data_IF_835575638519
#
_entry.id   IF_835575638519
#
_cell.length_a   1.000
_cell.length_b   1.000
_cell.length_c   1.000
_cell.angle_alpha   90.00
_cell.angle_beta   90.00
_cell.angle_gamma   90.00
#
_symmetry.space_group_name_H-M   'P 1'
#
loop_
_entity.id
_entity.type
_entity.pdbx_description
1 polymer ?
#
# COMPACT_ATOMS: atom_id res chain seq x y z
N UNK A 1 15.88 16.19 6.31
CA UNK A 1 14.25 16.33 5.76
C UNK A 1 13.27 15.77 6.51
N UNK A 2 12.38 16.09 7.32
CA UNK A 2 11.99 14.92 8.00
C UNK A 2 10.18 14.40 6.38
N UNK A 3 9.85 12.80 6.53
CA UNK A 3 9.79 12.28 5.56
C UNK A 3 8.66 12.50 5.73
N UNK A 4 7.74 12.79 4.60
CA UNK A 4 6.19 13.13 4.32
C UNK A 4 5.34 12.20 4.64
N UNK A 5 5.69 10.75 5.24
CA UNK A 5 4.50 10.10 5.62
C UNK A 5 3.90 10.05 7.26
N UNK A 6 5.47 10.31 8.13
CA UNK A 6 5.28 10.78 9.97
C UNK A 6 4.45 11.87 9.70
N UNK A 7 4.46 13.14 9.14
CA UNK A 7 4.28 14.72 8.88
C UNK A 7 2.37 13.95 8.62
N UNK A 8 2.02 13.39 7.57
CA UNK A 8 1.12 13.08 7.11
C UNK A 8 0.11 12.52 8.25
N UNK A 9 0.29 11.79 9.14
CA UNK A 9 0.27 10.34 10.10
C UNK A 9 -0.43 11.57 11.07
N UNK A 10 0.76 12.91 11.55
CA UNK A 10 -0.21 13.56 12.93
C UNK A 10 -1.25 14.41 12.11
N UNK A 11 -0.80 15.09 10.97
CA UNK A 11 -1.97 15.80 10.50
C UNK A 11 -3.43 14.93 10.81
N UNK A 12 -3.17 13.89 10.51
CA UNK A 12 -4.76 13.12 10.13
C UNK A 12 -5.10 12.87 11.49
N UNK A 13 -3.95 12.40 12.05
CA UNK A 13 -4.87 12.29 13.73
C UNK A 13 -5.46 13.36 14.56
N UNK A 14 -4.45 14.48 14.43
CA UNK A 14 -5.40 15.84 14.33
C UNK A 14 -6.93 16.40 13.70
N UNK A 15 -6.79 15.73 12.67
CA UNK A 15 -8.18 16.42 11.63
C UNK A 15 -9.22 15.06 11.87
N UNK A 16 -8.55 13.95 12.41
CA UNK A 16 -9.93 13.00 12.34
C UNK A 16 -9.56 12.04 13.49
N UNK A 17 -9.58 12.51 14.51
CA UNK A 17 -9.41 11.57 15.96
C UNK A 17 -10.60 10.88 15.87
N UNK A 18 -11.27 10.33 15.28
CA UNK A 18 -12.28 9.06 15.43
C UNK A 18 -11.95 7.91 14.30
N UNK A 19 -11.41 8.44 12.85
CA UNK A 19 -10.66 7.78 12.36
C UNK A 19 -9.91 6.39 12.93
N UNK A 20 -10.29 5.16 12.15
CA UNK A 20 -10.35 3.85 12.54
C UNK A 20 -8.48 3.76 12.19
N UNK A 21 -8.21 3.94 11.04
CA UNK A 21 -7.20 4.00 10.47
C UNK A 21 -7.08 4.49 8.71
N UNK A 22 -5.85 4.38 8.36
CA UNK A 22 -5.72 5.48 6.57
C UNK A 22 -5.35 4.49 5.82
N UNK A 23 -6.41 4.84 4.99
CA UNK A 23 -6.59 4.28 3.82
C UNK A 23 -5.07 5.05 2.85
N UNK A 24 -4.13 4.68 1.82
CA UNK A 24 -3.15 6.20 1.31
C UNK A 24 -3.60 4.59 -0.25
N UNK A 25 -3.55 5.77 -1.03
CA UNK A 25 -3.41 5.27 -2.70
C UNK A 25 -2.25 6.46 -3.33
N UNK A 26 -2.26 5.73 -4.77
CA UNK A 26 -1.81 6.45 -5.52
C UNK A 26 -2.54 7.34 -6.40
N UNK A 27 -2.58 8.23 -7.19
CA UNK A 27 -3.57 9.25 -8.01
C UNK A 27 -3.89 8.54 -9.13
N UNK A 28 -3.23 7.61 -9.71
CA UNK A 28 -3.74 6.88 -10.42
C UNK A 28 -4.06 5.25 -10.64
N UNK A 29 -4.25 4.64 -9.08
CA UNK A 29 -4.73 4.04 -8.48
C UNK A 29 -6.50 3.90 -8.13
N UNK A 30 -7.11 3.01 -8.46
CA UNK A 30 -8.50 3.12 -8.38
C UNK A 30 -8.80 1.92 -6.97
N UNK A 31 -9.89 2.35 -6.37
CA UNK A 31 -10.38 1.02 -5.51
C UNK A 31 -12.26 0.86 -5.38
N UNK A 32 -12.64 -0.16 -5.60
CA UNK A 32 -14.41 -0.34 -4.62
C UNK A 32 -13.77 -0.70 -3.39
N UNK A 33 -14.50 0.39 -2.27
CA UNK A 33 -14.58 0.04 -1.35
C UNK A 33 -15.13 -0.93 -0.82
N UNK A 34 -16.23 -1.10 -1.51
CA UNK A 34 -17.52 -2.07 -1.07
C UNK A 34 -16.99 -3.41 -1.23
N UNK A 35 -16.43 -3.67 -2.73
CA UNK A 35 -15.69 -4.84 -3.13
C UNK A 35 -14.62 -5.47 -2.47
N UNK A 36 -13.57 -4.65 -1.79
CA UNK A 36 -12.70 -5.00 -0.88
C UNK A 36 -12.98 -5.26 0.61
N UNK A 37 -13.88 -4.67 0.95
CA UNK A 37 -14.14 -5.01 2.26
C UNK A 37 -15.32 -5.97 2.46
N UNK A 38 -16.22 -6.24 1.37
CA UNK A 38 -17.35 -7.67 1.32
C UNK A 38 -16.25 -9.12 0.75
N UNK A 39 -15.85 -8.66 -0.49
CA UNK A 39 -15.56 -10.03 -1.17
C UNK A 39 -14.01 -9.99 -0.82
N UNK A 40 -12.86 -9.19 -0.45
CA UNK A 40 -11.70 -9.42 -0.14
C UNK A 40 -11.67 -9.69 1.40
N UNK A 41 -12.70 -9.82 2.37
CA UNK A 41 -12.80 -9.70 3.98
C UNK A 41 -11.47 -8.93 4.60
N UNK A 42 -11.18 -7.57 3.96
CA UNK A 42 -10.65 -6.70 4.47
C UNK A 42 -10.98 -6.69 5.66
N UNK A 43 -9.80 -6.77 6.00
CA UNK A 43 -9.99 -6.20 7.93
C UNK A 43 -9.41 -5.53 8.53
N UNK A 44 -9.88 -4.30 9.27
CA UNK A 44 -9.98 -2.97 9.46
C UNK A 44 -8.77 -2.52 10.75
N UNK A 45 -8.31 -3.72 11.09
CA UNK A 45 -7.68 -4.13 12.41
C UNK A 45 -6.77 -4.59 11.87
N UNK A 46 -6.14 -5.05 10.57
CA UNK A 46 -4.96 -5.26 10.23
C UNK A 46 -4.28 -4.50 9.08
N UNK A 47 -3.35 -4.68 8.82
CA UNK A 47 -2.12 -4.12 7.59
C UNK A 47 -2.69 -4.38 6.76
N UNK A 48 -3.03 -3.70 5.22
CA UNK A 48 -3.22 -4.15 4.18
C UNK A 48 -2.11 -3.55 3.06
N UNK A 49 -1.85 -4.59 1.85
CA UNK A 49 -1.33 -3.73 0.66
C UNK A 49 -1.07 -4.90 -0.32
N UNK A 50 -0.68 -4.75 -1.27
CA UNK A 50 -0.85 -5.30 -2.54
C UNK A 50 -0.12 -6.65 -2.36
N UNK A 51 0.01 -7.72 -2.59
CA UNK A 51 0.47 -8.85 -2.57
C UNK A 51 1.38 -9.13 -3.66
N UNK A 52 1.12 -9.14 -4.95
CA UNK A 52 1.27 -9.55 -6.30
C UNK A 52 1.37 -8.44 -6.84
N UNK A 53 2.75 -8.24 -8.35
CA UNK A 53 2.31 -7.56 -9.22
C UNK A 53 0.76 -7.55 -9.66
N UNK A 54 0.25 -6.17 -9.85
CA UNK A 54 -0.90 -5.72 -10.37
C UNK A 54 -0.81 -6.68 -11.72
N UNK A 55 -1.83 -7.47 -11.93
CA UNK A 55 -2.23 -7.73 -13.87
C UNK A 55 -1.17 -9.10 -14.07
N UNK A 56 -2.47 -10.35 -14.11
CA UNK A 56 -2.47 -10.84 -15.32
C UNK A 56 -1.27 -12.25 -15.49
N UNK A 57 -0.65 -12.05 -15.47
CA UNK A 57 0.23 -13.09 -15.48
C UNK A 57 1.24 -14.06 -13.89
N UNK A 58 1.29 -15.38 -13.89
CA UNK A 58 1.29 -15.96 -12.99
C UNK A 58 2.46 -15.31 -11.83
N UNK A 59 3.33 -14.68 -12.28
CA UNK A 59 4.47 -13.52 -11.67
C UNK A 59 4.80 -12.69 -12.48
N UNK A 60 4.16 -11.49 -12.12
CA UNK A 60 4.88 -10.21 -12.07
C UNK A 60 5.70 -9.72 -11.21
N UNK A 61 7.67 -9.74 -11.64
CA UNK A 61 8.07 -9.18 -11.03
C UNK A 61 8.10 -8.34 -10.15
N UNK A 62 7.23 -7.34 -10.09
CA UNK A 62 7.04 -6.02 -8.93
C UNK A 62 5.88 -6.60 -7.59
N UNK A 63 5.80 -7.96 -7.73
CA UNK A 63 4.88 -8.58 -6.63
C UNK A 63 6.32 -8.03 -5.22
N UNK A 64 5.56 -8.62 -3.73
CA UNK A 64 6.02 -8.16 -3.03
C UNK A 64 7.53 -9.69 -3.11
N UNK A 65 8.37 -9.02 -2.59
CA UNK A 65 9.74 -10.26 -2.26
C UNK A 65 10.63 -9.54 -1.54
N UNK A 66 11.56 -10.26 -0.38
CA UNK A 66 12.25 -9.51 0.57
C UNK A 66 13.66 -10.17 -0.18
N UNK A 67 14.85 -9.12 0.08
CA UNK A 67 16.32 -9.29 0.19
C UNK A 67 16.73 -8.99 1.79
N UNK A 68 18.02 -10.01 1.68
CA UNK A 68 18.26 -10.24 3.16
C UNK A 68 19.82 -10.26 3.10
N UNK A 69 20.25 -9.24 4.24
CA UNK A 69 22.02 -9.01 4.15
C UNK A 69 22.23 -8.38 3.01
N UNK A 70 23.32 -7.37 3.17
CA UNK A 70 24.12 -6.92 2.83
C UNK A 70 24.35 -7.10 1.29
N UNK A 71 24.90 -8.63 0.69
CA UNK A 71 25.26 -8.79 -0.40
C UNK A 71 24.16 -8.93 -1.17
N UNK A 72 23.14 -9.65 -1.06
CA UNK A 72 21.95 -9.60 -1.53
C UNK A 72 21.13 -7.79 -1.72
N UNK A 73 21.18 -7.19 -0.71
CA UNK A 73 20.65 -5.82 -1.26
C UNK A 73 21.42 -4.94 -1.84
N UNK A 74 22.68 -5.05 -1.72
CA UNK A 74 23.41 -4.11 -2.32
C UNK A 74 23.96 -4.89 -3.66
N UNK A 75 23.61 -6.02 -4.27
CA UNK A 75 24.01 -6.72 -5.78
C UNK A 75 23.01 -6.56 -5.98
N UNK A 76 21.61 -6.64 -5.83
CA UNK A 76 20.08 -6.58 -6.64
C UNK A 76 20.34 -5.24 -6.99
N UNK A 77 20.31 -5.57 -9.08
CA UNK A 77 19.89 -4.39 -9.73
C UNK A 77 18.63 -4.45 -10.64
N UNK A 78 17.45 -4.86 -9.56
CA UNK A 78 16.57 -4.83 -9.90
C UNK A 78 15.25 -3.55 -10.08
N UNK A 79 14.31 -3.02 -10.87
CA UNK A 79 13.79 -1.56 -10.76
C UNK A 79 13.13 -1.05 -9.79
N UNK A 80 13.25 -1.42 -8.35
CA UNK A 80 12.45 -0.61 -7.26
C UNK A 80 13.74 -0.26 -6.64
N UNK A 81 14.89 -0.20 -6.50
CA UNK A 81 16.00 0.85 -6.45
C UNK A 81 16.31 2.44 -6.94
N UNK A 82 15.16 2.77 -8.24
CA UNK A 82 15.54 4.06 -8.85
C UNK A 82 16.60 4.82 -8.91
N UNK A 83 18.39 4.37 -9.53
CA UNK A 83 19.38 4.76 -8.89
C UNK A 83 20.08 3.66 -7.68
N UNK A 84 20.76 4.36 -7.01
CA UNK A 84 21.64 3.62 -6.27
C UNK A 84 20.65 3.67 -4.50
N UNK A 85 19.58 3.14 -4.82
CA UNK A 85 18.82 3.42 -3.23
C UNK A 85 18.93 2.44 -2.10
N UNK A 86 19.44 1.04 -2.98
CA UNK A 86 19.71 0.00 -2.10
C UNK A 86 20.60 0.16 -1.11
N UNK A 87 21.72 1.33 -1.83
CA UNK A 87 22.85 1.47 -0.28
C UNK A 87 21.91 2.33 0.93
N UNK A 88 21.09 3.35 0.65
CA UNK A 88 19.96 3.67 1.63
C UNK A 88 19.36 3.03 2.01
N UNK A 89 18.55 2.04 1.53
CA UNK A 89 17.91 0.83 1.58
C UNK A 89 18.59 -0.01 2.96
N UNK A 90 20.06 -0.58 2.55
CA UNK A 90 20.81 -0.82 3.65
C UNK A 90 21.10 -0.44 4.73
N UNK A 91 21.72 0.89 4.68
CA UNK A 91 21.78 1.73 5.66
C UNK A 91 20.50 2.03 6.87
N UNK A 92 19.31 2.31 6.20
CA UNK A 92 18.28 1.63 6.70
C UNK A 92 17.89 1.17 7.93
N UNK A 93 17.92 -0.11 7.33
CA UNK A 93 17.90 -1.29 7.93
C UNK A 93 19.06 -2.05 8.78
N UNK A 94 19.97 -1.70 8.52
CA UNK A 94 21.30 -2.30 9.54
C UNK A 94 21.26 -1.22 10.52
N UNK A 95 21.10 0.08 10.85
CA UNK A 95 20.90 1.27 12.18
C UNK A 95 19.31 0.67 12.56
N UNK A 96 18.05 -0.13 12.27
CA UNK A 96 17.30 -0.70 12.42
C UNK A 96 17.67 -2.04 13.21
N UNK A 97 17.99 -2.79 12.48
CA UNK A 97 19.40 -3.87 13.39
C UNK A 97 19.84 -3.88 14.54
N UNK A 98 20.63 -2.84 14.58
CA UNK A 98 21.42 -2.32 15.48
C UNK A 98 20.68 -1.44 16.43
N UNK A 99 19.80 -1.03 16.53
CA UNK A 99 18.64 -0.02 17.48
C UNK A 99 17.77 -1.15 18.19
N UNK A 100 17.40 -2.05 17.06
CA UNK A 100 16.21 -2.59 17.64
C UNK A 100 16.33 -4.23 17.53
N UNK A 101 17.26 -4.70 16.81
CA UNK A 101 17.18 -5.80 16.54
C UNK A 101 16.13 -6.07 15.58
N UNK A 102 15.78 -6.01 14.65
CA UNK A 102 14.76 -6.23 13.42
C UNK A 102 16.02 -6.97 12.01
N UNK A 103 15.50 -7.65 11.81
CA UNK A 103 16.11 -9.14 10.48
C UNK A 103 16.66 -7.64 9.14
N UNK A 104 18.02 -7.92 9.30
CA UNK A 104 18.44 -6.68 7.89
C UNK A 104 17.97 -7.47 7.06
N UNK A 105 16.28 -7.07 6.44
CA UNK A 105 15.61 -7.70 5.30
C UNK A 105 14.47 -6.50 4.35
N UNK A 106 14.95 -6.21 3.68
CA UNK A 106 14.15 -4.97 2.92
C UNK A 106 13.01 -6.09 2.16
N UNK A 107 12.24 -5.42 2.00
CA UNK A 107 10.99 -6.04 1.40
C UNK A 107 10.79 -5.36 0.10
N UNK A 108 11.19 -5.13 -1.25
CA UNK A 108 10.13 -4.54 -2.08
C UNK A 108 9.08 -4.58 -2.69
N UNK A 109 8.00 -3.87 -3.14
CA UNK A 109 7.02 -4.22 -4.30
C UNK A 109 5.92 -3.02 -4.09
N UNK A 110 5.09 -3.53 -4.83
CA UNK A 110 3.91 -2.06 -5.14
C UNK A 110 3.24 -1.66 -3.85
N UNK A 111 3.07 -0.03 -3.71
CA UNK A 111 2.94 0.78 -2.61
C UNK A 111 1.72 1.28 -3.34
N UNK A 112 1.24 1.24 -4.22
CA UNK A 112 -0.07 2.38 -5.04
C UNK A 112 -1.12 2.42 -4.00
N UNK A 113 -1.60 0.95 -3.40
CA UNK A 113 -2.79 1.09 -2.10
C UNK A 113 -1.85 0.37 -1.06
N UNK A 114 -2.06 0.97 0.13
CA UNK A 114 -1.94 0.24 1.67
C UNK A 114 -3.05 1.04 2.30
N UNK A 115 -3.61 -0.16 3.62
CA UNK A 115 -3.89 0.78 5.03
C UNK A 115 -3.25 0.12 5.71
N UNK A 116 -3.34 1.34 6.89
CA UNK A 116 -2.56 1.55 8.55
C UNK A 116 -3.77 1.57 9.49
N UNK A 117 -4.04 0.31 10.00
CA UNK A 117 -4.76 0.95 11.25
C UNK A 117 -4.57 1.94 12.38
N UNK A 118 -5.30 2.55 13.11
CA UNK A 118 -4.70 3.02 14.00
C UNK A 118 -3.98 2.62 15.24
N UNK A 119 -4.39 1.54 15.43
CA UNK A 119 -3.23 0.85 16.50
C UNK A 119 -2.08 0.50 16.27
N UNK A 120 -1.29 0.66 15.03
CA UNK A 120 -0.56 0.85 14.57
C UNK A 120 0.76 1.99 14.31
N UNK A 121 -0.30 3.39 14.13
CA UNK A 121 0.22 4.73 13.52
C UNK A 121 1.74 4.83 14.28
N UNK A 122 1.83 4.66 15.59
CA UNK A 122 2.96 5.00 16.37
C UNK A 122 4.28 4.01 15.47
N UNK A 123 4.32 3.14 15.73
CA UNK A 123 5.13 1.82 15.16
C UNK A 123 5.57 2.11 14.46
N UNK A 124 4.40 2.57 12.87
CA UNK A 124 4.73 2.94 11.86
C UNK A 124 5.50 4.42 11.37
N UNK A 125 5.06 5.19 12.17
CA UNK A 125 5.83 6.63 12.40
C UNK A 125 7.49 6.39 13.04
N UNK A 126 7.80 5.64 13.91
CA UNK A 126 8.79 5.37 14.21
C UNK A 126 9.62 4.27 13.26
N UNK A 127 9.35 3.49 12.83
CA UNK A 127 9.96 2.77 11.95
C UNK A 127 10.13 3.45 10.70
N UNK A 128 9.05 4.14 9.61
CA UNK A 128 9.36 5.18 8.61
C UNK A 128 10.01 5.97 8.89
N UNK A 129 10.52 6.97 9.59
CA UNK A 129 11.47 7.91 9.96
C UNK A 129 12.98 7.27 9.56
N UNK A 130 13.30 5.89 9.36
CA UNK A 130 14.50 5.50 8.93
C UNK A 130 14.46 5.38 7.68
N UNK A 131 13.29 5.74 6.46
CA UNK A 131 13.03 5.39 5.31
C UNK A 131 13.40 6.66 4.13
N UNK A 132 13.56 8.15 4.96
CA UNK A 132 13.50 9.26 4.43
C UNK A 132 13.65 9.77 3.01
N UNK A 133 15.09 8.79 2.69
CA UNK A 133 15.64 9.36 1.03
C UNK A 133 15.10 7.96 0.33
N UNK A 134 14.45 6.68 0.85
CA UNK A 134 13.90 5.59 0.16
C UNK A 134 13.16 5.82 -0.58
N UNK A 135 12.89 4.94 -1.47
CA UNK A 135 11.60 5.03 -2.63
C UNK A 135 10.37 4.23 -2.18
N UNK A 136 9.21 5.02 -2.07
CA UNK A 136 8.15 4.65 -1.14
C UNK A 136 7.45 2.94 -1.65
N UNK A 137 8.32 2.42 -2.86
CA UNK A 137 8.09 1.12 -3.19
C UNK A 137 8.61 -0.31 -2.53
N UNK A 138 10.22 0.39 -1.93
CA UNK A 138 10.82 0.06 -1.12
C UNK A 138 10.76 0.13 0.72
N UNK A 139 10.29 1.35 0.61
CA UNK A 139 9.88 1.80 2.34
C UNK A 139 8.72 1.44 2.99
N UNK A 140 7.70 1.48 1.99
CA UNK A 140 6.47 0.95 2.59
C UNK A 140 6.29 0.01 2.96
N UNK A 141 6.56 -1.30 1.65
CA UNK A 141 6.37 -2.50 2.41
C UNK A 141 7.22 -2.94 3.02
N UNK A 142 8.52 -2.59 3.28
CA UNK A 142 9.65 -2.91 4.06
C UNK A 142 8.86 -2.45 5.96
N UNK A 143 8.96 -1.46 5.73
CA UNK A 143 8.08 -0.96 7.44
C UNK A 143 6.90 -2.03 7.36
N UNK A 144 5.82 -2.40 6.49
CA UNK A 144 4.88 -3.45 7.05
C UNK A 144 5.35 -3.92 7.55
N UNK A 145 5.91 -4.92 6.82
CA UNK A 145 6.69 -6.31 7.00
C UNK A 145 7.55 -6.76 8.38
N UNK A 146 8.35 -5.52 8.79
CA UNK A 146 8.69 -5.17 10.00
C UNK A 146 7.61 -4.82 11.46
N UNK A 147 6.88 -4.51 10.77
CA UNK A 147 5.32 -4.32 11.72
C UNK A 147 4.62 -5.65 12.17
N UNK A 148 4.69 -6.49 10.84
CA UNK A 148 4.03 -7.42 10.98
C UNK A 148 5.10 -8.66 11.61
N UNK A 149 6.42 -8.79 11.87
CA UNK A 149 7.16 -9.70 12.29
C UNK A 149 7.65 -9.46 13.57
N UNK A 150 7.99 -8.33 13.59
CA UNK A 150 8.41 -8.02 14.99
C UNK A 150 7.38 -7.13 15.69
N UNK A 151 5.93 -6.80 15.60
CA UNK A 151 5.40 -6.47 16.66
C UNK A 151 3.96 -6.77 16.42
N UNK A 152 4.09 -7.95 15.96
CA UNK A 152 2.45 -9.04 15.97
C UNK A 152 1.20 -8.22 15.62
N UNK A 153 1.94 -6.99 14.55
CA UNK A 153 0.54 -6.24 14.02
C UNK A 153 -0.03 -7.80 12.43
N UNK A 154 -1.65 -7.85 12.51
CA UNK A 154 -1.55 -8.66 11.50
C UNK A 154 -1.39 -7.76 10.29
N UNK A 155 -1.34 -9.00 9.00
CA UNK A 155 -0.92 -8.33 7.67
C UNK A 155 -2.03 -8.83 6.76
N UNK A 156 -2.21 -8.51 6.05
CA UNK A 156 -3.23 -9.08 4.71
C UNK A 156 -2.87 -8.62 3.29
N UNK A 157 -2.18 -9.27 2.48
CA UNK A 157 -2.11 -9.16 1.36
C UNK A 157 -3.16 -9.50 -0.08
N UNK A 158 -3.31 -8.09 -0.47
CA UNK A 158 -4.18 -8.48 -1.89
C UNK A 158 -3.51 -9.03 -2.91
N UNK A 159 -3.96 -9.92 -3.89
CA UNK A 159 -3.62 -9.90 -5.29
C UNK A 159 -4.66 -10.19 -6.26
N UNK A 160 -5.78 -9.03 -6.03
CA UNK A 160 -6.45 -9.42 -6.94
C UNK A 160 -6.82 -8.17 -7.33
N UNK A 161 -5.82 -6.96 -7.36
CA UNK A 161 -5.91 -5.66 -8.13
C UNK A 161 -5.42 -5.66 -9.43
N UNK A 162 -5.66 -5.11 -11.19
CA UNK A 162 -5.56 -4.95 -11.98
C UNK A 162 -4.37 -4.20 -12.18
N UNK A 163 -3.48 -4.37 -13.18
CA UNK A 163 -2.24 -2.81 -13.18
C UNK A 163 -1.15 -3.47 -13.95
N UNK A 164 -0.20 -2.92 -13.55
CA UNK A 164 1.54 -3.35 -13.69
C UNK A 164 2.23 -1.90 -14.34
N UNK A 165 3.09 -1.60 -14.36
CA UNK A 165 4.24 -0.32 -14.49
C UNK A 165 4.08 0.01 -16.17
N UNK A 166 3.82 -1.20 -16.91
CA UNK A 166 3.56 -1.32 -18.50
C UNK A 166 2.57 -0.86 -18.86
N UNK A 167 1.16 -1.08 -18.40
CA UNK A 167 -0.18 -0.58 -18.94
C UNK A 167 -0.82 0.43 -18.33
N UNK A 168 -1.22 1.04 -19.25
CA UNK A 168 -2.17 2.02 -18.96
C UNK A 168 -3.51 1.49 -19.38
N UNK A 169 -4.32 1.83 -18.03
CA UNK A 169 -5.77 1.20 -18.23
C UNK A 169 -6.43 2.53 -19.20
N UNK A 170 -6.84 2.41 -20.33
CA UNK A 170 -8.06 2.73 -20.84
C UNK A 170 -9.50 2.12 -20.90
N UNK A 171 -9.93 1.07 -21.01
CA UNK A 171 -10.75 0.19 -21.02
C UNK A 171 -11.61 0.07 -19.54
N UNK A 172 -12.83 0.91 -19.58
CA UNK A 172 -13.32 0.93 -18.48
C UNK A 172 -14.37 -0.38 -17.75
N UNK A 173 -14.51 -1.22 -19.09
CA UNK A 173 -14.48 -2.94 -18.64
C UNK A 173 -13.53 -3.33 -17.40
N UNK A 174 -12.22 -3.26 -17.78
CA UNK A 174 -11.68 -3.66 -16.44
C UNK A 174 -11.92 -3.11 -14.79
N UNK A 175 -12.10 -1.88 -15.15
CA UNK A 175 -12.77 -1.21 -14.21
C UNK A 175 -13.35 -1.97 -13.07
N UNK A 176 -14.64 -1.90 -13.85
CA UNK A 176 -16.03 -3.01 -13.41
C UNK A 176 -15.75 -4.24 -13.14
N UNK A 177 -14.42 -4.91 -13.63
CA UNK A 177 -14.31 -6.63 -13.48
C UNK A 177 -13.34 -6.80 -12.04
N UNK A 178 -12.40 -5.51 -11.91
CA UNK A 178 -11.47 -5.53 -10.86
C UNK A 178 -11.53 -4.64 -9.69
N UNK A 179 -11.29 -5.21 -8.34
CA UNK A 179 -11.86 -4.46 -7.17
C UNK A 179 -11.13 -3.79 -7.23
N UNK A 180 -9.57 -3.40 -8.26
CA UNK A 180 -8.70 -2.61 -7.71
C UNK A 180 -8.30 -2.29 -8.75
N UNK A 181 -7.56 -1.48 -9.07
CA UNK A 181 -5.84 -1.57 -9.99
C UNK A 181 -5.21 0.00 -10.28
N UNK A 182 -4.57 -0.06 -11.23
CA UNK A 182 -3.00 0.73 -11.40
C UNK A 182 -3.21 1.42 -12.61
N UNK A 183 -2.71 2.43 -12.64
CA UNK A 183 -2.36 3.45 -14.15
C UNK A 183 -4.01 3.52 -14.69
N UNK A 184 -4.94 4.45 -13.77
CA UNK A 184 -5.77 4.55 -14.60
C UNK A 184 -6.05 5.88 -15.30
N UNK A 185 -6.46 5.91 -16.65
CA UNK A 185 -6.22 6.73 -17.67
C UNK A 185 -7.22 8.34 -17.39
N UNK A 186 -6.87 8.88 -16.11
CA UNK A 186 -7.63 10.15 -15.75
C UNK A 186 -7.86 11.25 -16.98
N UNK A 187 -7.17 10.84 -17.98
CA UNK A 187 -7.40 12.17 -19.09
C UNK A 187 -8.68 11.81 -20.12
N UNK A 188 -8.72 10.91 -19.85
CA UNK A 188 -10.20 10.06 -20.36
C UNK A 188 -11.70 10.28 -19.68
N UNK A 189 -12.56 10.78 -20.58
CA UNK A 189 -13.34 11.53 -19.59
C UNK A 189 -14.48 10.23 -19.08
N UNK A 190 -14.45 9.03 -20.06
CA UNK A 190 -15.23 7.57 -20.02
C UNK A 190 -14.87 7.02 -18.69
N UNK A 191 -13.21 7.63 -18.12
CA UNK A 191 -12.72 6.50 -17.10
C UNK A 191 -13.04 7.19 -15.94
N UNK A 192 -13.24 8.61 -15.76
CA UNK A 192 -13.57 9.53 -14.88
C UNK A 192 -15.15 9.08 -14.49
N UNK A 193 -16.14 9.44 -15.63
CA UNK A 193 -17.41 8.77 -14.92
C UNK A 193 -17.37 7.51 -14.83
N UNK A 194 -17.32 6.69 -15.24
CA UNK A 194 -16.64 5.14 -14.53
C UNK A 194 -16.39 5.09 -13.15
N UNK A 195 -15.81 5.53 -12.95
CA UNK A 195 -15.22 6.18 -11.74
C UNK A 195 -16.25 6.50 -10.43
N UNK A 196 -16.93 7.72 -11.01
CA UNK A 196 -17.94 8.28 -10.38
C UNK A 196 -18.86 7.65 -10.39
N UNK A 197 -19.53 6.71 -11.46
CA UNK A 197 -20.41 5.71 -11.11
C UNK A 197 -19.97 4.90 -9.97
N UNK A 198 -18.89 4.19 -10.07
CA UNK A 198 -18.79 3.00 -9.13
C UNK A 198 -18.54 3.27 -7.99
N UNK A 199 -18.03 4.67 -7.71
CA UNK A 199 -18.22 5.68 -6.11
C UNK A 199 -19.54 6.28 -5.83
N UNK A 200 -20.49 6.30 -6.47
CA UNK A 200 -21.70 6.49 -6.30
C UNK A 200 -22.58 5.24 -5.91
N UNK A 201 -22.02 4.00 -6.71
CA UNK A 201 -22.91 2.71 -6.36
C UNK A 201 -22.38 2.43 -4.77
N UNK A 202 -21.16 2.40 -4.62
CA UNK A 202 -20.60 2.09 -3.05
C UNK A 202 -21.60 3.14 -2.03
N UNK A 203 -21.28 4.26 -2.03
CA UNK A 203 -22.16 5.27 -1.16
C UNK A 203 -23.22 5.10 -1.13
N UNK A 204 -24.54 4.58 -2.06
CA UNK A 204 -25.62 3.81 -1.92
C UNK A 204 -26.15 2.62 -1.18
N UNK A 205 -24.80 1.86 -1.53
CA UNK A 205 -25.13 0.63 -0.53
C UNK A 205 -24.46 0.73 0.82
N UNK A 206 -23.55 1.81 0.80
CA UNK A 206 -22.90 2.12 2.59
C UNK A 206 -24.14 2.39 2.96
N UNK A 207 -24.99 3.81 2.48
CA UNK A 207 -25.88 4.37 2.84
C UNK A 207 -27.51 3.60 3.35
N UNK A 208 -27.60 2.36 2.58
CA UNK A 208 -28.51 1.40 2.53
C UNK A 208 -28.27 0.74 4.47
N UNK A 209 -27.00 -0.01 4.17
CA UNK A 209 -26.73 -0.78 5.43
C UNK A 209 -26.43 0.25 6.53
N UNK A 210 -26.29 1.62 6.58
CA UNK A 210 -26.38 2.28 7.57
C UNK A 210 -28.05 2.90 8.27
N UNK A 211 -28.73 2.43 7.31
CA UNK A 211 -29.93 2.41 7.45
C UNK A 211 -30.74 1.17 8.08
N UNK A 212 -30.42 0.03 7.41
CA UNK A 212 -30.91 -1.05 8.03
C UNK A 212 -29.69 -1.69 9.45
N UNK A 213 -29.12 -0.75 9.57
CA UNK A 213 -28.57 -1.25 10.95
C UNK A 213 -29.27 -0.49 12.45
N UNK A 214 -29.80 0.65 11.86
CA UNK A 214 -30.95 1.85 13.08
C UNK A 214 -32.12 1.77 12.94
N UNK A 215 -32.74 0.20 12.10
CA UNK A 215 -33.66 -0.16 12.15
C UNK A 215 -33.81 -1.54 13.00
#
# INVERSE_FOLDING_TARGET
QEGCVPSILEVAKLRNPDATGFLTTHADFWFRPSTIVNETGLRLEALWHLKVGMGIRKVDPGGLHCLSGEEEILNDTSWHWFGRRNVDSWRAIDRLHQVYGYDRTVCPGWSDGWYLPRSAWGLFANVSSEFGPIVHEVAIPTVLQILHRHHDVPLQLDGRCWGGCGRLMRETDVMLKWPCGHRMDLVQQATRDTLESMLAEDLKMLRRRARNAKA
#
